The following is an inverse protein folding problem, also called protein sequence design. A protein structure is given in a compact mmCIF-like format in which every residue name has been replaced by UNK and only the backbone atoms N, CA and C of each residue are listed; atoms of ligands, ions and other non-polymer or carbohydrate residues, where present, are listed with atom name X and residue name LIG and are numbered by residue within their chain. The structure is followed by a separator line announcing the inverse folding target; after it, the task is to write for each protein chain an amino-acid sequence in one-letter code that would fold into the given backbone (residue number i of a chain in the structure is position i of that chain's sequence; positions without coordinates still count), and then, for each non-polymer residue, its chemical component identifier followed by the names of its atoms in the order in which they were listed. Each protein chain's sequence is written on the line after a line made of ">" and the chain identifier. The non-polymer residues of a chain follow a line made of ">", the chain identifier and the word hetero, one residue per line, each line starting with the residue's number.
data_IF_129157649895
#
_entry.id   IF_129157649895
#
_cell.length_a   1.000
_cell.length_b   1.000
_cell.length_c   1.000
_cell.angle_alpha   90.00
_cell.angle_beta   90.00
_cell.angle_gamma   90.00
#
_symmetry.space_group_name_H-M   'P 1'
#
loop_
_entity.id
_entity.type
_entity.pdbx_description
1 polymer ?
#
# COMPACT_ATOMS: atom_id res chain seq x y z
N UNK A 1 3.68 -5.21 -22.88
CA UNK A 1 5.07 -4.78 -23.14
C UNK A 1 4.93 -4.20 -21.62
N UNK A 2 5.71 -4.30 -20.57
CA UNK A 2 5.87 -3.65 -19.29
C UNK A 2 6.62 -2.43 -18.92
N UNK A 3 6.44 -1.12 -18.86
CA UNK A 3 7.31 0.01 -19.03
C UNK A 3 7.89 -0.26 -17.38
N UNK A 4 9.13 -0.27 -17.31
CA UNK A 4 10.05 -0.21 -16.16
C UNK A 4 10.56 1.11 -16.24
N UNK A 5 10.21 2.20 -15.43
CA UNK A 5 10.44 3.44 -15.17
C UNK A 5 11.14 3.02 -13.93
N UNK A 6 12.29 2.96 -13.81
CA UNK A 6 13.37 3.30 -12.31
C UNK A 6 13.26 4.86 -11.68
N UNK A 7 12.23 5.69 -11.00
CA UNK A 7 12.52 6.20 -10.01
C UNK A 7 13.40 5.89 -9.39
N UNK A 8 14.54 6.34 -9.06
CA UNK A 8 15.77 5.72 -7.81
C UNK A 8 14.96 6.80 -6.72
N UNK A 9 14.05 6.68 -5.89
CA UNK A 9 14.40 7.46 -4.23
C UNK A 9 15.54 7.07 -3.90
N UNK A 10 16.16 7.99 -4.01
CA UNK A 10 17.36 7.58 -2.87
C UNK A 10 17.35 6.76 -1.22
N UNK A 11 16.92 5.52 -1.23
CA UNK A 11 17.13 5.15 0.42
C UNK A 11 17.99 4.78 1.03
N UNK A 12 17.56 5.24 2.18
CA UNK A 12 19.10 5.23 3.17
C UNK A 12 18.77 3.88 3.60
N UNK A 13 18.06 2.70 3.58
CA UNK A 13 18.68 1.17 3.25
C UNK A 13 17.76 0.61 2.47
N UNK A 14 18.30 -0.62 1.80
CA UNK A 14 16.84 -1.54 1.38
C UNK A 14 17.00 -1.41 -0.30
N UNK A 15 15.77 -2.16 -1.13
CA UNK A 15 15.29 -1.52 -2.08
C UNK A 15 13.92 -1.85 -2.59
N UNK A 16 13.88 -1.01 -3.54
CA UNK A 16 12.05 -1.29 -3.57
C UNK A 16 11.91 -1.75 -4.97
N UNK A 17 11.29 -2.37 -5.64
CA UNK A 17 10.66 -3.21 -6.84
C UNK A 17 8.97 -2.32 -6.72
N UNK A 18 8.57 -1.94 -8.09
CA UNK A 18 7.07 -1.47 -8.10
C UNK A 18 6.33 -2.76 -8.69
N UNK A 19 5.29 -3.25 -8.47
CA UNK A 19 4.35 -3.62 -9.51
C UNK A 19 3.02 -3.19 -9.69
N UNK A 20 1.97 -3.11 -10.86
CA UNK A 20 0.96 -2.40 -10.86
C UNK A 20 -0.25 -3.44 -11.54
N UNK A 21 -1.06 -3.14 -10.35
CA UNK A 21 -2.25 -4.10 -10.62
C UNK A 21 -3.71 -3.56 -10.55
N UNK A 22 -4.48 -4.18 -11.90
CA UNK A 22 -5.91 -3.22 -11.98
C UNK A 22 -6.56 -3.28 -10.88
N UNK A 23 -7.30 -1.78 -10.55
CA UNK A 23 -7.73 -1.43 -9.70
C UNK A 23 -8.96 -1.25 -10.03
N UNK A 24 -10.69 -1.02 -10.59
CA UNK A 24 -11.42 -0.63 -11.07
C UNK A 24 -11.21 -0.52 -12.39
N UNK A 25 -11.12 0.64 -13.16
CA UNK A 25 -10.67 1.00 -14.13
C UNK A 25 -9.14 1.69 -14.87
N UNK A 26 -8.56 1.52 -13.27
CA UNK A 26 -7.01 2.31 -13.45
C UNK A 26 -6.22 1.05 -12.71
N UNK A 27 -4.65 1.56 -12.99
CA UNK A 27 -3.86 0.53 -12.48
C UNK A 27 -3.19 1.50 -11.08
N UNK A 28 -3.20 0.53 -10.27
CA UNK A 28 -2.84 0.92 -9.09
C UNK A 28 -0.96 0.13 -8.36
N UNK A 29 -0.05 1.34 -7.67
CA UNK A 29 1.14 0.86 -7.94
C UNK A 29 1.29 0.31 -6.46
N UNK A 30 2.09 -1.05 -6.78
CA UNK A 30 2.51 -1.89 -5.45
C UNK A 30 3.98 -1.65 -5.15
N UNK A 31 4.57 -0.67 -4.06
CA UNK A 31 5.82 -1.31 -3.89
C UNK A 31 6.12 -2.30 -3.14
N UNK A 32 7.39 -3.32 -3.58
CA UNK A 32 7.49 -3.97 -2.06
C UNK A 32 9.29 -3.63 -1.91
N UNK A 33 9.13 -3.29 -0.57
CA UNK A 33 10.09 -2.72 0.16
C UNK A 33 11.06 -4.31 0.78
N UNK A 34 12.56 -4.03 0.37
CA UNK A 34 13.14 -5.43 0.89
C UNK A 34 13.60 -4.46 1.81
N UNK A 35 13.90 -4.15 2.79
CA UNK A 35 15.12 -3.94 3.86
C UNK A 35 16.79 -3.94 4.10
N UNK A 36 16.41 -5.41 3.98
CA UNK A 36 17.82 -5.84 4.27
C UNK A 36 18.23 -7.02 2.86
N UNK A 37 17.11 -7.95 2.21
CA UNK A 37 17.53 -8.62 1.17
C UNK A 37 16.31 -8.98 0.55
N UNK A 38 16.78 -9.44 -1.15
CA UNK A 38 15.26 -9.94 -1.99
C UNK A 38 15.55 -10.89 -1.39
N UNK A 39 16.12 -11.92 -0.75
CA UNK A 39 16.25 -13.27 -0.42
C UNK A 39 14.87 -13.60 0.34
N UNK A 40 13.80 -14.04 -0.11
CA UNK A 40 12.36 -14.17 0.46
C UNK A 40 12.08 -15.98 0.08
N UNK A 41 11.99 -16.19 1.36
CA UNK A 41 11.68 -17.25 2.15
C UNK A 41 10.46 -18.06 2.57
N UNK A 42 10.38 -19.13 3.23
CA UNK A 42 9.28 -19.76 3.79
C UNK A 42 9.27 -18.96 5.43
N UNK A 43 10.48 -18.15 5.94
CA UNK A 43 10.28 -17.51 6.93
C UNK A 43 10.20 -16.40 7.03
N UNK A 44 9.97 -15.67 6.01
CA UNK A 44 9.64 -14.31 5.56
C UNK A 44 8.60 -14.19 5.81
N UNK A 45 8.22 -12.96 7.07
CA UNK A 45 6.88 -12.25 7.22
C UNK A 45 7.08 -11.01 6.10
N UNK A 46 5.68 -10.63 5.74
CA UNK A 46 5.12 -9.91 4.86
C UNK A 46 4.00 -8.77 5.62
N UNK A 47 4.40 -7.45 5.80
CA UNK A 47 2.82 -6.55 6.37
C UNK A 47 2.76 -5.51 4.96
N UNK A 48 1.50 -5.67 5.35
CA UNK A 48 0.70 -4.92 4.38
C UNK A 48 0.59 -3.72 4.94
N UNK A 49 1.16 -2.40 4.02
CA UNK A 49 0.83 -1.19 4.32
C UNK A 49 0.12 -0.20 3.17
N UNK A 50 -0.66 0.29 3.70
CA UNK A 50 -1.77 1.38 3.52
C UNK A 50 -0.73 2.80 2.84
N UNK A 51 -1.35 3.24 1.97
CA UNK A 51 -0.97 4.85 1.69
C UNK A 51 0.36 4.61 1.30
N UNK A 52 1.18 3.52 0.37
CA UNK A 52 2.21 3.35 0.01
C UNK A 52 3.00 4.58 -0.22
N UNK A 53 2.12 5.77 -1.11
CA UNK A 53 2.78 7.08 -1.39
C UNK A 53 3.51 7.53 -0.24
N UNK A 54 3.08 7.44 0.44
CA UNK A 54 3.15 8.18 1.73
C UNK A 54 4.56 7.46 2.77
N UNK A 55 5.11 6.45 2.13
CA UNK A 55 6.33 5.54 3.26
C UNK A 55 7.44 6.05 2.57
N UNK A 56 8.04 6.32 1.85
CA UNK A 56 9.43 6.81 1.51
C UNK A 56 10.03 7.63 0.57
N UNK A 57 8.88 8.57 0.07
CA UNK A 57 10.12 9.50 -0.94
C UNK A 57 8.31 10.98 -0.19
N UNK A 58 9.10 12.51 0.17
CA UNK A 58 8.65 13.34 0.15
C UNK A 58 8.08 13.82 -0.65
N UNK A 59 8.90 13.30 -2.47
CA UNK A 59 7.58 13.57 -3.50
C UNK A 59 6.89 12.85 -3.73
N UNK A 60 6.85 11.86 -3.05
CA UNK A 60 5.65 11.02 -3.63
C UNK A 60 4.51 11.56 -2.51
N UNK A 61 4.96 12.08 -1.00
CA UNK A 61 3.87 12.43 -0.18
C UNK A 61 3.27 13.23 -0.31
N UNK A 62 1.79 13.35 -0.10
CA UNK A 62 0.67 14.44 -0.36
C UNK A 62 1.08 16.08 0.23
N UNK A 63 2.07 15.49 0.95
CA UNK A 63 2.48 17.08 1.88
C UNK A 63 3.92 16.89 2.21
N UNK A 64 4.83 16.59 1.08
CA UNK A 64 5.85 16.86 1.34
C UNK A 64 6.59 15.93 2.37
N UNK A 65 5.68 15.35 3.14
CA UNK A 65 6.86 14.72 4.30
C UNK A 65 6.15 12.91 4.28
N UNK A 66 7.52 12.09 4.00
CA UNK A 66 7.66 10.87 4.16
C UNK A 66 7.54 10.34 5.43
N UNK A 67 7.08 9.02 5.54
CA UNK A 67 7.52 8.60 6.77
C UNK A 67 8.54 7.72 7.38
N UNK A 68 9.22 7.66 5.88
CA UNK A 68 10.57 7.75 6.58
C UNK A 68 11.13 6.23 6.83
N UNK A 69 10.30 4.70 6.23
CA UNK A 69 10.24 3.47 6.91
C UNK A 69 11.25 2.84 6.80
N UNK A 70 12.41 3.34 5.55
CA UNK A 70 13.83 2.88 5.64
C UNK A 70 14.43 3.55 6.32
N UNK A 71 14.88 4.47 6.73
CA UNK A 71 15.31 5.07 8.03
C UNK A 71 15.19 4.41 8.92
N UNK A 72 13.65 3.63 9.42
CA UNK A 72 13.42 3.37 11.10
C UNK A 72 14.27 1.81 10.62
N UNK A 73 14.12 1.26 8.96
CA UNK A 73 14.85 0.27 9.48
C UNK A 73 16.61 -0.21 9.50
N UNK A 74 17.17 1.12 8.96
CA UNK A 74 18.59 1.32 8.86
C UNK A 74 18.84 1.35 10.71
N UNK A 75 17.78 2.13 11.51
CA UNK A 75 17.79 2.41 13.00
C UNK A 75 18.06 0.46 13.33
N UNK A 76 17.01 -0.11 12.86
CA UNK A 76 16.38 -1.09 13.60
C UNK A 76 17.86 -2.16 13.36
N UNK A 77 18.81 -2.41 11.78
CA UNK A 77 19.69 -2.62 11.80
C UNK A 77 20.94 -2.56 12.59
N UNK A 78 21.13 -1.34 12.87
CA UNK A 78 22.01 -0.81 14.14
C UNK A 78 22.38 -1.63 15.25
N UNK A 79 20.62 -1.86 15.49
CA UNK A 79 20.89 -2.64 17.09
C UNK A 79 20.69 -4.23 16.90
N UNK A 80 21.26 -4.31 15.72
CA UNK A 80 21.46 -6.29 14.85
C UNK A 80 20.50 -7.09 15.34
N UNK A 81 18.78 -6.71 15.17
CA UNK A 81 17.64 -6.92 14.24
C UNK A 81 17.79 -7.05 13.31
N UNK A 82 18.19 -8.34 12.63
CA UNK A 82 17.74 -8.82 11.25
C UNK A 82 16.29 -9.42 10.99
N UNK A 83 15.87 -8.33 10.81
CA UNK A 83 14.32 -8.96 10.61
C UNK A 83 14.31 -9.43 8.86
N UNK A 84 13.80 -10.67 8.77
CA UNK A 84 13.34 -11.49 7.60
C UNK A 84 12.22 -10.96 7.11
N UNK A 85 11.65 -9.75 6.82
CA UNK A 85 11.17 -9.10 6.51
C UNK A 85 10.72 -8.70 5.01
N UNK A 86 9.67 -8.26 4.40
CA UNK A 86 8.95 -7.45 3.12
C UNK A 86 7.94 -6.28 3.05
N UNK A 87 7.93 -5.26 2.99
CA UNK A 87 6.83 -4.23 3.47
C UNK A 87 6.64 -4.56 1.82
N UNK A 88 4.66 -4.37 1.67
CA UNK A 88 4.01 -4.51 0.61
C UNK A 88 3.01 -2.80 1.09
N UNK A 89 3.66 -1.88 0.23
CA UNK A 89 3.04 -0.63 0.34
C UNK A 89 1.96 -0.32 -0.85
N UNK A 90 0.86 -0.12 -0.31
CA UNK A 90 -0.32 -0.22 -1.34
C UNK A 90 -0.64 1.55 -1.46
N UNK A 91 -0.46 1.89 -2.70
CA UNK A 91 -0.97 3.69 -2.98
C UNK A 91 -2.07 3.30 -2.81
N UNK A 92 -2.74 5.14 -2.41
CA UNK A 92 -4.21 4.94 -1.74
C UNK A 92 -4.83 5.56 -2.88
N UNK A 93 -5.94 5.30 -3.34
CA UNK A 93 -6.79 5.65 -4.47
C UNK A 93 -6.29 7.68 -5.13
N UNK A 94 -6.17 8.00 -4.06
CA UNK A 94 -5.17 9.77 -4.54
C UNK A 94 -4.25 9.82 -5.57
N UNK A 95 -3.74 8.81 -6.14
CA UNK A 95 -2.85 8.13 -7.59
C UNK A 95 -3.51 8.26 -8.25
N UNK A 96 -4.60 7.60 -8.27
CA UNK A 96 -4.85 6.36 -9.57
C UNK A 96 -4.88 7.17 -10.88
N UNK A 97 -4.83 8.60 -10.50
CA UNK A 97 -5.26 9.77 -11.77
C UNK A 97 -3.70 10.73 -12.32
N UNK A 98 -2.30 10.53 -11.22
CA UNK A 98 -1.51 11.52 -10.94
C UNK A 98 -2.09 12.66 -10.93
N UNK A 99 -3.52 13.18 -10.48
CA UNK A 99 -4.08 14.14 -9.55
C UNK A 99 -4.19 13.68 -7.94
N UNK A 100 -3.14 14.62 -7.72
CA UNK A 100 -2.68 14.68 -6.34
C UNK A 100 -3.55 14.63 -4.79
N UNK A 101 -5.26 14.80 -5.32
CA UNK A 101 -5.67 15.53 -4.43
C UNK A 101 -7.38 15.14 -4.10
N UNK A 102 -7.59 13.92 -4.34
CA UNK A 102 -8.81 13.10 -4.34
C UNK A 102 -8.57 12.21 -3.09
N UNK A 103 -8.63 13.28 -1.86
CA UNK A 103 -8.90 12.66 -0.46
C UNK A 103 -10.47 11.91 -0.03
N UNK A 104 -11.14 12.55 -0.97
CA UNK A 104 -12.32 11.60 -0.56
C UNK A 104 -12.50 10.32 -1.33
N UNK A 105 -11.74 9.97 -2.31
CA UNK A 105 -11.69 8.68 -2.73
C UNK A 105 -11.06 8.09 -2.25
N UNK A 106 -9.72 8.20 -1.23
CA UNK A 106 -9.17 7.22 -0.27
C UNK A 106 -9.86 7.33 0.76
N UNK A 107 -10.81 8.09 1.44
CA UNK A 107 -11.69 7.73 2.89
C UNK A 107 -12.69 7.19 2.27
N UNK A 108 -13.11 6.90 1.22
CA UNK A 108 -14.25 5.72 0.50
C UNK A 108 -13.75 4.26 0.48
N UNK A 109 -12.43 4.26 0.17
CA UNK A 109 -11.83 2.79 0.11
C UNK A 109 -11.78 2.32 1.05
N UNK A 110 -11.37 3.35 2.39
CA UNK A 110 -10.63 2.96 3.61
C UNK A 110 -11.94 2.44 4.66
N UNK A 111 -13.24 3.11 4.56
CA UNK A 111 -14.31 3.40 5.37
C UNK A 111 -15.07 1.69 4.42
N UNK A 112 -15.41 1.06 5.71
CA UNK A 112 -16.52 -0.17 5.94
C UNK A 112 -17.45 0.38 5.01
N UNK A 113 -18.70 -0.23 4.41
CA UNK A 113 -19.38 0.71 3.60
C UNK A 113 -20.77 0.53 5.12
N UNK A 114 -20.69 -0.22 6.03
CA UNK A 114 -21.83 -0.41 7.45
C UNK A 114 -21.32 0.93 7.80
N UNK A 115 -20.20 1.86 7.55
CA UNK A 115 -19.64 2.98 9.04
C UNK A 115 -20.77 4.37 8.32
N UNK A 116 -21.11 4.31 6.97
CA UNK A 116 -22.32 4.89 6.39
C UNK A 116 -23.41 5.40 7.63
N UNK A 117 -23.69 4.61 8.53
CA UNK A 117 -24.63 4.35 8.82
C UNK A 117 -24.97 5.06 10.40
N UNK A 118 -23.47 5.42 10.52
CA UNK A 118 -22.36 6.19 11.97
C UNK A 118 -22.61 7.80 11.26
N UNK A 119 -22.53 8.31 10.02
CA UNK A 119 -22.34 9.32 9.49
C UNK A 119 -23.30 10.16 10.38
N UNK A 120 -23.76 11.11 11.04
CA UNK A 120 -24.82 12.05 11.66
C UNK A 120 -25.08 12.86 10.31
N UNK A 121 -24.04 13.40 9.83
CA UNK A 121 -24.43 14.79 8.96
C UNK A 121 -24.87 14.53 7.81
N UNK A 122 -25.71 14.66 7.18
CA UNK A 122 -26.45 14.64 6.08
C UNK A 122 -25.94 14.69 4.82
N UNK A 123 -24.97 15.94 4.64
CA UNK A 123 -23.91 16.00 3.57
C UNK A 123 -22.84 15.15 3.62
N UNK A 124 -22.05 14.90 4.57
CA UNK A 124 -21.41 13.54 5.01
C UNK A 124 -21.68 12.76 4.20
N UNK A 125 -22.89 12.21 4.98
CA UNK A 125 -23.68 10.50 4.75
C UNK A 125 -23.74 10.83 2.88
N UNK A 126 -24.33 12.11 2.37
CA UNK A 126 -24.58 11.95 0.99
C UNK A 126 -23.53 11.95 0.36
N UNK A 127 -22.20 12.13 0.55
CA UNK A 127 -21.10 12.44 -0.29
C UNK A 127 -20.10 10.76 0.02
N UNK A 128 -20.38 10.41 1.20
CA UNK A 128 -20.16 9.16 1.07
C UNK A 128 -20.52 8.44 -0.20
N UNK A 129 -21.96 7.96 0.30
CA UNK A 129 -23.11 7.39 -0.28
C UNK A 129 -22.59 7.31 -1.76
N UNK A 130 -22.79 8.17 -2.20
CA UNK A 130 -22.32 9.05 -3.90
C UNK A 130 -21.19 8.30 -4.54
N UNK A 131 -19.80 8.32 -3.32
CA UNK A 131 -18.54 7.54 -3.26
C UNK A 131 -18.22 6.50 -3.89
N UNK A 132 -18.96 5.83 -2.56
CA UNK A 132 -19.12 4.47 -2.34
C UNK A 132 -19.76 3.93 -3.29
N UNK A 133 -21.15 4.16 -3.94
CA UNK A 133 -21.78 3.34 -5.00
C UNK A 133 -21.42 3.77 -6.31
N UNK A 134 -20.79 4.58 -6.42
CA UNK A 134 -20.51 4.94 -7.95
C UNK A 134 -19.29 4.44 -8.00
N UNK A 135 -18.71 4.00 -7.37
CA UNK A 135 -16.52 3.14 -7.42
C UNK A 135 -17.43 1.71 -8.36
N UNK A 136 -17.84 1.06 -7.38
CA UNK A 136 -18.41 -0.57 -7.12
C UNK A 136 -16.97 -0.98 -6.72
N UNK A 137 -15.92 -0.28 -6.07
CA UNK A 137 -14.23 -0.52 -5.86
C UNK A 137 -14.78 -1.22 -4.08
N UNK A 138 -14.30 -2.41 -4.43
CA UNK A 138 -13.90 -3.06 -2.83
C UNK A 138 -12.46 -3.09 -2.30
N UNK A 139 -11.51 -2.28 -1.37
CA UNK A 139 -10.80 -2.35 -1.26
C UNK A 139 -10.35 -3.39 -1.01
N UNK A 140 -10.68 -3.82 -0.08
CA UNK A 140 -10.64 -5.19 0.97
C UNK A 140 -10.60 -6.75 -0.22
N UNK A 141 -11.85 -6.79 -1.25
CA UNK A 141 -11.73 -7.36 -2.21
C UNK A 141 -10.43 -7.23 -3.20
N UNK A 142 -9.91 -5.97 -3.34
CA UNK A 142 -8.74 -5.47 -4.06
C UNK A 142 -7.43 -6.43 -3.39
N UNK A 143 -7.12 -6.09 -2.18
CA UNK A 143 -6.48 -6.79 -1.31
C UNK A 143 -6.32 -7.98 -1.60
N UNK A 144 -7.19 -8.45 -0.99
CA UNK A 144 -7.10 -10.42 -1.36
C UNK A 144 -7.60 -11.10 -2.43
N UNK A 145 -7.72 -10.32 -3.41
CA UNK A 145 -8.11 -11.01 -4.98
C UNK A 145 -7.07 -10.62 -5.55
N UNK A 146 -6.52 -9.41 -5.33
CA UNK A 146 -5.36 -9.03 -6.67
C UNK A 146 -4.12 -8.92 -5.94
N UNK A 147 -4.01 -8.46 -4.66
CA UNK A 147 -2.67 -8.14 -4.22
C UNK A 147 -1.91 -9.53 -3.46
N UNK A 148 -2.57 -10.11 -2.50
CA UNK A 148 -2.24 -11.33 -2.27
C UNK A 148 -1.60 -12.22 -3.09
N UNK A 149 -2.48 -12.72 -4.07
CA UNK A 149 -2.34 -13.54 -5.18
C UNK A 149 -0.89 -12.85 -5.97
N UNK A 150 -0.92 -11.51 -6.35
CA UNK A 150 -0.06 -11.20 -7.23
C UNK A 150 1.47 -11.59 -6.21
N UNK A 151 1.51 -11.50 -4.95
CA UNK A 151 2.31 -11.54 -3.94
C UNK A 151 2.92 -13.00 -4.21
N UNK A 152 1.86 -13.71 -3.73
CA UNK A 152 1.83 -15.21 -3.72
C UNK A 152 2.66 -16.19 -4.93
N UNK A 153 2.68 -15.64 -5.89
CA UNK A 153 2.55 -15.75 -7.43
C UNK A 153 4.32 -15.42 -7.55
N UNK A 154 4.73 -14.16 -7.02
CA UNK A 154 6.11 -13.21 -7.41
C UNK A 154 6.78 -14.27 -6.39
N UNK A 155 6.53 -14.89 -5.31
CA UNK A 155 7.44 -15.50 -4.34
C UNK A 155 7.49 -16.90 -4.56
N UNK A 156 6.62 -17.60 -4.90
CA UNK A 156 5.89 -18.72 -5.13
C UNK A 156 5.88 -19.14 -3.19
N UNK A 157 5.00 -18.84 -2.38
CA UNK A 157 5.04 -18.68 -1.51
C UNK A 157 3.30 -18.75 -0.70
N UNK A 158 2.95 -19.10 0.35
CA UNK A 158 1.44 -18.96 1.17
C UNK A 158 1.15 -17.98 1.97
N UNK A 159 0.76 -16.95 1.64
CA UNK A 159 -0.07 -15.87 2.77
C UNK A 159 -0.88 -16.56 4.03
N UNK A 160 -0.44 -16.16 5.21
CA UNK A 160 -1.37 -17.00 6.24
C UNK A 160 -0.93 -15.48 7.21
N UNK A 161 -1.85 -15.81 8.37
CA UNK A 161 -2.09 -15.31 9.64
C UNK A 161 -0.63 -15.27 10.19
N UNK A 162 0.27 -16.85 10.00
CA UNK A 162 1.40 -16.39 10.78
C UNK A 162 2.65 -15.75 10.00
N UNK A 163 2.19 -15.42 8.42
CA UNK A 163 3.65 -14.47 7.97
C UNK A 163 3.17 -13.54 7.37
N UNK A 164 1.44 -13.25 7.30
CA UNK A 164 0.89 -11.49 6.71
C UNK A 164 0.66 -10.82 8.00
N UNK A 165 1.05 -9.86 8.14
CA UNK A 165 0.67 -8.69 9.12
C UNK A 165 0.00 -7.18 7.78
N UNK A 166 -0.83 -6.75 8.72
CA UNK A 166 -1.42 -5.76 8.04
C UNK A 166 -1.00 -4.15 9.05
N UNK A 167 -0.88 -2.94 7.99
CA UNK A 167 -0.72 -1.70 9.38
C UNK A 167 -1.61 -0.80 8.47
N UNK A 168 -2.34 0.17 8.94
CA UNK A 168 -2.98 1.21 8.51
C UNK A 168 -3.10 2.00 9.51
N UNK A 169 -2.99 3.26 8.91
CA UNK A 169 -3.60 4.86 9.75
C UNK A 169 -4.82 5.29 9.45
#
# INVERSE_FOLDING_TARGET
>A
MVSFQSFSTELSIGSIEEIYLKSGTNERRIQIYYPYSKNVNNKTKFIIMNDGEELFSENDSWNGKAWNIDETFKELKTQKENLNLVIIAIDSAKRINGNILDETRRYAEYFPKESIRYIDESFKRSIYSNFIDSQKFNYQDFVINKVIPAIETKFNIRLNKDNLGTVSY
#
